data_IF_952072637301
#
_entry.id   IF_952072637301
#
_cell.length_a   1.000
_cell.length_b   1.000
_cell.length_c   1.000
_cell.angle_alpha   90.00
_cell.angle_beta   90.00
_cell.angle_gamma   90.00
#
_symmetry.space_group_name_H-M   'P 1'
#
loop_
_entity.id
_entity.type
_entity.pdbx_description
1 polymer ?
#
# COMPACT_ATOMS: atom_id res chain seq x y z
N UNK A 1 11.75 -4.17 -0.04
CA UNK A 1 11.61 -4.24 1.46
C UNK A 1 11.77 -5.27 2.43
N UNK A 2 10.97 -6.72 2.05
CA UNK A 2 11.09 -7.79 2.86
C UNK A 2 12.67 -8.32 3.35
N UNK A 3 13.25 -8.36 1.75
CA UNK A 3 14.69 -8.53 1.64
C UNK A 3 15.29 -8.09 2.80
N UNK A 4 15.42 -6.69 2.81
CA UNK A 4 16.31 -5.52 3.58
C UNK A 4 15.88 -5.89 5.16
N UNK A 5 14.65 -6.06 5.51
CA UNK A 5 14.55 -6.85 6.75
C UNK A 5 15.04 -8.00 7.57
N UNK A 6 14.81 -9.39 6.33
CA UNK A 6 15.51 -10.50 6.41
C UNK A 6 16.69 -10.31 6.98
N UNK A 7 17.63 -9.21 5.92
CA UNK A 7 19.22 -9.11 6.12
C UNK A 7 19.44 -8.64 7.24
N UNK A 8 18.44 -7.26 7.60
CA UNK A 8 18.73 -6.70 9.51
C UNK A 8 18.12 -7.76 10.28
N UNK A 9 18.40 -8.85 10.13
CA UNK A 9 17.65 -10.01 10.98
C UNK A 9 17.17 -10.04 11.78
N UNK A 10 15.34 -9.74 11.05
CA UNK A 10 14.48 -9.21 11.71
C UNK A 10 13.69 -10.81 11.01
N UNK A 11 13.08 -11.39 11.71
CA UNK A 11 11.93 -12.72 11.09
C UNK A 11 10.20 -12.19 11.17
N UNK A 12 10.35 -12.24 9.41
CA UNK A 12 8.93 -12.02 9.46
C UNK A 12 7.83 -13.23 9.74
N UNK A 13 6.91 -12.58 10.13
CA UNK A 13 5.81 -13.63 10.52
C UNK A 13 4.91 -14.25 9.34
N UNK A 14 5.06 -13.62 8.18
CA UNK A 14 4.32 -14.10 6.68
C UNK A 14 5.58 -13.83 5.70
N UNK A 15 5.31 -15.30 4.91
CA UNK A 15 6.25 -15.41 3.76
C UNK A 15 5.81 -14.50 2.42
N UNK A 16 4.47 -14.61 2.96
CA UNK A 16 3.81 -14.12 1.20
C UNK A 16 2.28 -13.22 1.72
N UNK A 17 2.74 -11.96 0.82
CA UNK A 17 2.14 -10.93 0.93
C UNK A 17 2.28 -10.05 -0.13
N UNK A 18 0.76 -9.15 0.06
CA UNK A 18 0.95 -7.91 -0.80
C UNK A 18 1.42 -6.81 -0.64
N UNK A 19 1.00 -5.95 0.35
CA UNK A 19 1.64 -4.86 0.32
C UNK A 19 2.18 -4.99 2.18
N UNK A 20 1.32 -5.73 2.81
CA UNK A 20 1.80 -5.76 4.61
C UNK A 20 2.49 -7.03 4.60
N UNK A 21 3.85 -6.33 5.60
CA UNK A 21 4.58 -7.02 6.68
C UNK A 21 4.41 -7.64 7.99
N UNK A 22 4.39 -8.57 8.24
CA UNK A 22 4.37 -8.56 10.18
C UNK A 22 5.44 -8.76 10.17
N UNK A 23 6.40 -8.14 10.92
CA UNK A 23 7.86 -8.17 11.72
C UNK A 23 7.40 -8.73 13.06
N UNK A 24 8.31 -9.99 13.24
CA UNK A 24 8.62 -10.52 14.88
C UNK A 24 9.92 -9.77 15.52
N UNK A 25 9.56 -8.65 16.23
CA UNK A 25 10.45 -8.20 16.74
C UNK A 25 10.51 -8.04 18.25
N UNK A 26 9.95 -8.71 18.93
CA UNK A 26 9.69 -9.55 19.89
C UNK A 26 10.05 -8.37 21.55
N UNK A 27 10.71 -8.59 21.75
CA UNK A 27 11.00 -7.76 23.44
C UNK A 27 11.50 -5.93 22.65
N UNK A 28 12.23 -6.23 21.62
CA UNK A 28 12.48 -4.57 20.78
C UNK A 28 11.33 -3.80 20.26
N UNK A 29 9.92 -4.24 20.17
CA UNK A 29 8.56 -4.19 19.46
C UNK A 29 8.70 -2.61 19.76
N UNK A 30 8.99 -2.41 21.47
CA UNK A 30 8.51 -0.93 21.72
C UNK A 30 9.62 0.10 21.54
N UNK A 31 11.02 -0.25 21.49
CA UNK A 31 11.55 0.93 20.82
C UNK A 31 11.65 0.94 19.71
N UNK A 32 11.47 0.15 18.76
CA UNK A 32 10.99 0.01 16.99
C UNK A 32 9.82 0.87 16.81
N UNK A 33 9.05 0.71 17.76
CA UNK A 33 7.63 1.83 17.43
C UNK A 33 8.10 3.23 17.65
N UNK A 34 8.56 3.32 19.22
CA UNK A 34 9.15 4.80 19.04
C UNK A 34 10.22 5.47 18.21
N UNK A 35 10.80 4.52 17.85
CA UNK A 35 11.77 5.26 16.86
C UNK A 35 11.23 5.68 15.18
N UNK A 36 10.10 4.74 15.34
CA UNK A 36 9.18 4.92 13.88
C UNK A 36 8.31 5.84 14.12
N UNK A 37 8.09 6.54 15.49
CA UNK A 37 7.05 7.34 15.69
C UNK A 37 8.03 8.53 15.63
N UNK A 38 8.88 8.75 16.48
CA UNK A 38 10.40 9.83 16.21
C UNK A 38 10.55 10.03 15.06
N UNK A 39 10.52 9.53 13.67
CA UNK A 39 10.69 9.72 12.03
C UNK A 39 9.27 9.55 11.84
N UNK A 40 8.14 10.08 12.19
CA UNK A 40 7.30 9.96 11.58
C UNK A 40 6.15 9.16 11.11
N UNK A 41 6.53 8.50 11.56
CA UNK A 41 6.22 6.89 10.61
C UNK A 41 5.06 6.39 11.94
N UNK A 42 3.88 5.85 11.37
CA UNK A 42 3.15 4.73 12.49
C UNK A 42 3.13 3.84 11.53
N UNK A 43 3.43 2.71 12.81
CA UNK A 43 3.24 1.33 12.22
C UNK A 43 2.07 0.99 13.16
N UNK A 44 1.73 -0.37 12.59
CA UNK A 44 0.87 -0.64 13.48
C UNK A 44 0.83 -1.90 14.82
N UNK A 45 0.81 -1.13 16.07
CA UNK A 45 1.27 -2.37 16.84
C UNK A 45 0.08 -3.50 17.01
N UNK A 46 0.75 -4.60 17.39
CA UNK A 46 0.05 -6.00 17.64
C UNK A 46 -0.15 -6.46 18.99
N UNK A 47 -1.87 -6.53 19.54
CA UNK A 47 -1.83 -6.37 20.94
C UNK A 47 -1.00 -7.83 21.76
N UNK A 48 -0.14 -8.42 21.16
CA UNK A 48 0.75 -9.39 21.73
C UNK A 48 2.18 -8.89 22.16
N UNK A 49 1.91 -7.86 21.71
CA UNK A 49 3.14 -6.78 21.92
C UNK A 49 4.86 -7.10 21.83
N UNK A 50 4.53 -8.05 20.48
CA UNK A 50 5.94 -8.57 20.22
C UNK A 50 6.34 -8.37 18.75
N UNK A 51 4.99 -8.21 17.97
CA UNK A 51 4.90 -7.90 16.57
C UNK A 51 4.53 -6.66 15.73
N UNK A 52 5.21 -5.74 14.70
CA UNK A 52 4.88 -4.62 14.24
C UNK A 52 4.28 -5.27 12.80
N UNK A 53 3.33 -4.36 12.21
CA UNK A 53 2.69 -4.52 11.10
C UNK A 53 3.18 -3.10 10.10
N UNK A 54 3.34 -3.25 8.89
CA UNK A 54 4.15 -2.32 8.26
C UNK A 54 2.77 -2.29 6.94
N UNK A 55 2.25 -1.44 6.29
CA UNK A 55 1.58 -1.85 5.38
C UNK A 55 1.98 0.05 4.57
N UNK A 56 2.39 -0.72 2.95
CA UNK A 56 2.72 0.60 2.03
C UNK A 56 1.73 0.44 1.03
N UNK A 57 1.57 1.45 0.44
CA UNK A 57 0.57 1.69 -0.05
C UNK A 57 1.02 2.52 -1.52
N UNK A 58 0.14 3.07 -2.29
CA UNK A 58 0.59 4.05 -3.72
C UNK A 58 1.38 4.91 -3.51
N UNK A 59 1.39 5.86 -2.40
CA UNK A 59 2.01 7.17 -1.91
C UNK A 59 3.41 6.69 -1.40
N UNK A 60 3.69 5.06 -1.08
CA UNK A 60 5.16 4.47 -0.49
C UNK A 60 6.00 5.03 -1.38
N UNK A 61 7.69 5.81 -1.10
CA UNK A 61 8.85 5.78 -2.10
C UNK A 61 9.42 4.81 -2.34
N UNK A 62 10.59 5.11 -3.12
CA UNK A 62 11.74 4.31 -2.57
C UNK A 62 12.18 4.81 -1.28
N UNK A 63 12.23 6.41 -1.07
CA UNK A 63 12.65 6.76 0.12
C UNK A 63 12.29 6.58 1.27
N UNK A 64 11.24 6.42 1.35
CA UNK A 64 10.29 5.51 2.28
C UNK A 64 10.54 4.86 2.42
N UNK A 65 10.65 3.70 1.89
CA UNK A 65 11.54 2.09 2.11
C UNK A 65 12.76 2.30 2.55
N UNK A 66 13.92 3.09 2.73
CA UNK A 66 14.65 3.25 2.83
C UNK A 66 14.89 3.68 4.00
N UNK A 67 14.10 4.58 4.68
CA UNK A 67 13.95 5.49 5.94
C UNK A 67 13.32 4.38 7.30
N UNK A 68 12.26 3.39 6.31
CA UNK A 68 11.77 2.15 7.18
C UNK A 68 12.94 1.04 7.00
N UNK A 69 13.73 1.00 6.63
CA UNK A 69 14.71 -0.08 6.70
C UNK A 69 15.66 0.83 7.40
N UNK A 70 16.52 2.05 7.45
CA UNK A 70 17.04 2.43 8.49
C UNK A 70 16.89 2.51 9.96
N UNK A 71 15.57 2.36 10.43
CA UNK A 71 14.69 2.27 11.56
C UNK A 71 15.40 0.74 12.13
N UNK A 72 15.50 0.14 11.57
CA UNK A 72 15.62 -1.55 11.83
C UNK A 72 17.03 -2.37 11.14
N UNK A 73 17.87 -1.40 10.76
CA UNK A 73 19.66 -1.80 10.18
C UNK A 73 20.02 -0.99 10.20
N UNK A 74 20.17 0.05 11.15
CA UNK A 74 21.00 1.01 11.88
C UNK A 74 21.80 1.76 10.30
N UNK A 75 21.02 2.01 9.65
CA UNK A 75 21.49 2.61 8.50
C UNK A 75 22.36 2.12 6.89
N UNK A 76 22.60 0.86 7.42
CA UNK A 76 23.88 0.29 6.33
C UNK A 76 23.37 -0.28 4.84
N UNK A 77 21.73 -0.44 4.93
CA UNK A 77 20.91 -1.18 4.17
C UNK A 77 19.97 0.21 2.80
N UNK A 78 20.49 0.06 1.96
CA UNK A 78 19.89 0.98 0.56
C UNK A 78 18.85 -0.12 -0.62
N UNK A 79 17.94 0.46 -0.29
CA UNK A 79 17.04 -0.17 -1.51
C UNK A 79 17.79 -0.82 -2.76
N UNK A 80 18.57 0.14 -3.18
CA UNK A 80 19.19 -0.46 -4.32
C UNK A 80 20.09 -1.23 -4.44
N UNK A 81 20.62 -2.31 -3.28
CA UNK A 81 21.25 -3.37 -2.86
C UNK A 81 20.35 -4.61 -3.40
N UNK A 82 18.98 -4.10 -3.21
CA UNK A 82 17.76 -5.77 -3.71
C UNK A 82 17.30 -5.54 -5.39
N UNK A 83 18.00 -4.29 -5.69
CA UNK A 83 16.85 -3.86 -7.06
C UNK A 83 17.20 -5.42 -8.19
N UNK A 84 18.39 -6.30 -8.02
CA UNK A 84 18.95 -7.35 -9.27
C UNK A 84 17.83 -8.51 -8.54
N UNK A 85 17.34 -8.49 -7.32
CA UNK A 85 16.50 -9.91 -6.76
C UNK A 85 14.80 -9.21 -7.14
N UNK A 86 14.61 -8.07 -7.63
CA UNK A 86 13.39 -7.71 -7.47
C UNK A 86 13.18 -8.04 -9.47
N UNK A 87 14.34 -7.32 -9.57
CA UNK A 87 14.31 -7.58 -11.26
C UNK A 87 13.56 -8.66 -11.87
N UNK A 88 14.52 -9.89 -11.45
CA UNK A 88 14.10 -11.32 -11.91
C UNK A 88 13.00 -11.51 -11.74
N UNK A 89 12.14 -11.82 -10.28
CA UNK A 89 10.13 -12.27 -9.80
C UNK A 89 9.53 -11.07 -9.27
N UNK A 90 9.30 -10.00 -9.79
CA UNK A 90 7.94 -9.01 -9.18
C UNK A 90 7.26 -9.28 -8.14
N UNK A 91 6.88 -10.76 -8.67
CA UNK A 91 5.75 -11.32 -7.75
C UNK A 91 6.15 -12.12 -6.84
N UNK A 92 7.53 -12.12 -6.65
CA UNK A 92 8.10 -13.21 -5.47
C UNK A 92 7.85 -13.62 -4.55
N UNK A 93 6.60 -12.62 -3.56
CA UNK A 93 5.71 -12.65 -2.89
C UNK A 93 4.73 -13.43 -2.75
N UNK A 94 4.08 -13.14 -4.30
CA UNK A 94 2.38 -14.11 -4.52
C UNK A 94 3.04 -15.68 -4.90
N UNK A 95 2.53 -15.93 -3.92
CA UNK A 95 2.81 -17.91 -4.63
C UNK A 95 1.61 -17.51 -6.07
N UNK A 96 2.37 -19.03 -6.83
CA UNK A 96 2.06 -18.53 -8.31
C UNK A 96 0.66 -19.08 -8.06
N UNK A 97 0.21 -20.15 -7.32
CA UNK A 97 -1.38 -20.49 -7.69
C UNK A 97 -2.26 -19.27 -6.93
N UNK A 98 -1.57 -18.39 -5.92
CA UNK A 98 -2.53 -17.05 -5.87
C UNK A 98 -2.33 -15.96 -7.08
N UNK A 99 -1.31 -15.94 -8.27
CA UNK A 99 -1.27 -14.99 -9.21
C UNK A 99 -2.37 -15.15 -10.19
N UNK A 100 -3.18 -14.18 -10.22
CA UNK A 100 -4.06 -13.46 -10.96
C UNK A 100 -3.85 -14.06 -12.77
N UNK A 101 -4.33 -14.57 -13.42
CA UNK A 101 -4.49 -15.14 -14.51
C UNK A 101 -5.99 -14.65 -15.59
N UNK A 102 -6.59 -14.34 -14.95
CA UNK A 102 -7.65 -13.75 -15.44
C UNK A 102 -7.40 -12.27 -15.99
N UNK A 103 -8.04 -11.95 -16.68
CA UNK A 103 -8.14 -10.63 -17.98
C UNK A 103 -9.31 -9.58 -17.06
N UNK A 104 -9.09 -8.51 -16.26
CA UNK A 104 -9.92 -7.86 -15.72
C UNK A 104 -9.93 -5.98 -15.92
N UNK A 105 -10.99 -5.97 -16.19
CA UNK A 105 -11.45 -4.17 -16.46
C UNK A 105 -11.48 -4.50 -18.18
N UNK A 106 -11.81 -5.28 -18.54
CA UNK A 106 -12.08 -5.33 -20.24
C UNK A 106 -13.15 -4.83 -21.28
N UNK A 107 -14.06 -4.20 -20.13
CA UNK A 107 -14.89 -2.92 -20.71
C UNK A 107 -14.62 -2.14 -21.19
N UNK A 108 -15.16 -1.41 -22.46
CA UNK A 108 -14.35 -0.66 -22.49
C UNK A 108 -14.45 0.74 -22.04
N UNK A 109 -15.19 0.87 -21.01
CA UNK A 109 -15.61 1.93 -20.52
C UNK A 109 -14.07 2.43 -19.08
N UNK A 110 -13.40 1.65 -18.97
CA UNK A 110 -12.42 1.29 -18.60
C UNK A 110 -11.18 1.66 -19.62
N UNK A 111 -11.25 1.86 -20.32
CA UNK A 111 -9.96 1.96 -21.41
C UNK A 111 -9.96 3.09 -22.41
N UNK A 112 -11.04 3.73 -22.10
CA UNK A 112 -11.92 5.28 -23.23
C UNK A 112 -11.18 6.53 -22.82
N UNK A 113 -10.71 6.38 -21.41
CA UNK A 113 -10.40 8.09 -20.62
C UNK A 113 -9.79 7.96 -19.53
N UNK A 114 -8.05 7.44 -20.31
CA UNK A 114 -6.94 7.65 -19.65
C UNK A 114 -6.29 9.08 -19.68
N UNK A 115 -6.90 9.90 -20.44
CA UNK A 115 -6.32 11.26 -20.50
C UNK A 115 -6.95 12.24 -19.05
N UNK A 116 -6.63 12.92 -18.61
CA UNK A 116 -7.29 13.95 -17.34
C UNK A 116 -8.82 14.56 -18.20
N UNK A 117 -8.14 15.38 -19.57
CA UNK A 117 -9.24 15.54 -20.23
C UNK A 117 -10.86 15.14 -20.37
N UNK A 118 -10.28 13.56 -20.93
CA UNK A 118 -11.41 12.40 -21.39
C UNK A 118 -11.93 12.41 -19.86
N UNK A 119 -11.26 12.27 -18.80
CA UNK A 119 -11.90 11.79 -17.69
C UNK A 119 -12.99 12.86 -17.80
N UNK A 120 -12.96 14.22 -17.62
CA UNK A 120 -12.98 15.58 -17.11
C UNK A 120 -14.45 15.55 -17.92
N UNK A 121 -14.42 15.50 -19.19
CA UNK A 121 -15.65 15.51 -20.42
C UNK A 121 -16.09 14.34 -19.86
N UNK A 122 -16.07 13.08 -19.23
CA UNK A 122 -17.01 11.87 -18.97
C UNK A 122 -17.61 12.34 -17.94
N UNK A 123 -16.93 12.40 -17.01
CA UNK A 123 -17.41 12.82 -15.94
C UNK A 123 -18.51 14.18 -16.17
N UNK A 124 -18.50 15.02 -16.89
CA UNK A 124 -19.39 16.31 -16.69
C UNK A 124 -20.62 15.47 -17.87
N UNK A 125 -20.27 14.50 -18.81
CA UNK A 125 -21.26 14.14 -19.40
C UNK A 125 -22.06 12.86 -18.55
N UNK A 126 -21.68 12.61 -17.27
CA UNK A 126 -22.32 12.04 -16.32
C UNK A 126 -23.22 12.34 -15.42
N UNK A 127 -22.56 13.61 -15.13
CA UNK A 127 -23.07 14.50 -14.13
C UNK A 127 -24.07 15.27 -14.61
N UNK A 128 -24.57 15.89 -15.81
CA UNK A 128 -25.28 16.38 -16.09
C UNK A 128 -26.50 15.51 -16.92
N UNK A 129 -26.28 14.34 -16.83
CA UNK A 129 -27.48 13.28 -16.76
C UNK A 129 -28.14 13.33 -15.27
N UNK A 130 -27.77 13.51 -14.34
CA UNK A 130 -28.54 13.35 -13.05
C UNK A 130 -29.28 15.20 -12.63
N UNK A 131 -30.32 14.96 -12.06
CA UNK A 131 -30.99 15.99 -11.92
C UNK A 131 -30.64 16.59 -9.96
N UNK A 132 -29.61 17.32 -9.53
CA UNK A 132 -29.34 17.38 -8.69
C UNK A 132 -29.53 18.77 -8.59
N UNK A 133 -29.39 19.17 -6.31
CA UNK A 133 -29.98 20.59 -5.51
C UNK A 133 -29.47 21.82 -6.52
N UNK A 134 -27.90 21.49 -7.23
CA UNK A 134 -27.62 22.70 -8.29
C UNK A 134 -28.85 23.18 -9.48
N UNK A 135 -29.50 22.16 -9.50
CA UNK A 135 -30.34 22.70 -10.68
C UNK A 135 -31.89 23.18 -10.07
N UNK A 136 -32.23 22.59 -8.84
CA UNK A 136 -33.40 22.85 -8.10
C UNK A 136 -33.74 21.85 -7.27
N UNK A 137 -34.84 22.34 -6.17
CA UNK A 137 -34.87 21.70 -4.89
C UNK A 137 -35.29 20.33 -5.39
N UNK A 138 -35.20 19.85 -4.86
CA UNK A 138 -35.75 17.60 -5.12
C UNK A 138 -36.51 17.49 -3.91
N UNK A 139 -38.02 17.78 -3.82
CA UNK A 139 -39.00 17.16 -3.03
C UNK A 139 -38.85 16.05 -2.88
N UNK A 140 -38.08 15.23 -2.10
CA UNK A 140 -38.56 14.32 -1.59
C UNK A 140 -39.08 14.38 -0.23
N UNK A 141 -40.56 13.77 -0.39
CA UNK A 141 -41.51 13.82 0.74
C UNK A 141 -41.05 12.87 1.79
N UNK A 142 -40.84 13.47 3.35
CA UNK A 142 -40.24 12.62 4.22
C UNK A 142 -41.77 12.02 4.16
N UNK A 143 -41.43 10.69 4.04
CA UNK A 143 -42.20 9.49 4.59
C UNK A 143 -42.76 9.50 5.98
N UNK A 144 -43.49 9.66 6.80
CA UNK A 144 -43.84 10.02 8.32
C UNK A 144 -43.28 8.28 8.57
#
# INVERSE_FOLDING_TARGET
MAAGLRNAGIALANDTFFDTLTLNTGKKTGEFYQKALDAGMNLRRFPCGTALGISIDETTTVNDIEALLALFADGELKASMFSDDIASDEFAAIPPTCRRTSRYLTHPVFNQYHSETQMMRYMKKLENKDYSLTHGMIHWAAVP
#
